data_IF_244088804017
#
_entry.id   IF_244088804017
#
_cell.length_a   1.000
_cell.length_b   1.000
_cell.length_c   1.000
_cell.angle_alpha   90.00
_cell.angle_beta   90.00
_cell.angle_gamma   90.00
#
_symmetry.space_group_name_H-M   'P 1'
#
loop_
_entity.id
_entity.type
_entity.pdbx_description
1 polymer ?
#
# COMPACT_ATOMS: atom_id res chain seq x y z
N UNK A 1 -1.71 6.89 -17.39
CA UNK A 1 -1.29 7.49 -15.80
C UNK A 1 -2.55 7.56 -14.88
N UNK A 2 -2.81 6.76 -13.93
CA UNK A 2 -3.24 6.49 -12.90
C UNK A 2 -3.06 7.76 -11.83
N UNK A 3 -4.28 8.87 -11.89
CA UNK A 3 -4.57 9.25 -10.53
C UNK A 3 -6.02 9.15 -9.55
N UNK A 4 -5.61 9.00 -8.46
CA UNK A 4 -6.43 8.64 -7.45
C UNK A 4 -6.25 7.67 -6.21
N UNK A 5 -6.92 7.53 -5.17
CA UNK A 5 -6.69 6.22 -4.46
C UNK A 5 -6.23 5.01 -4.53
N UNK A 6 -4.71 4.70 -3.98
CA UNK A 6 -4.31 3.07 -4.05
C UNK A 6 -4.41 2.62 -3.20
N UNK A 7 -4.26 1.03 -2.81
CA UNK A 7 -3.97 0.78 -1.43
C UNK A 7 -2.45 -0.23 -1.55
N UNK A 8 -1.79 -0.52 -0.71
CA UNK A 8 -0.95 -1.12 -0.24
C UNK A 8 -0.57 -2.24 0.27
N UNK A 9 -1.03 -3.32 0.78
CA UNK A 9 -0.52 -4.45 1.88
C UNK A 9 0.93 -5.00 1.57
N UNK A 10 1.91 -4.70 2.60
CA UNK A 10 2.73 -5.80 2.73
C UNK A 10 2.80 -6.48 4.36
N UNK A 11 3.49 -7.70 4.00
CA UNK A 11 3.58 -8.31 5.08
C UNK A 11 4.76 -8.10 6.03
N UNK A 12 5.56 -6.81 6.28
CA UNK A 12 6.25 -6.38 6.96
C UNK A 12 5.63 -5.36 7.52
N UNK A 13 6.44 -4.91 9.30
CA UNK A 13 5.86 -3.86 9.78
C UNK A 13 7.03 -3.17 9.80
N UNK A 14 6.58 -2.20 9.45
CA UNK A 14 7.86 -0.80 8.92
C UNK A 14 8.22 -0.23 10.13
N UNK A 15 9.38 0.17 10.33
CA UNK A 15 10.60 0.87 11.20
C UNK A 15 9.80 2.47 11.30
N UNK A 16 9.35 2.65 12.63
CA UNK A 16 8.66 3.88 12.72
C UNK A 16 8.83 5.02 12.24
N UNK A 17 10.46 5.16 12.83
CA UNK A 17 11.19 6.51 12.35
C UNK A 17 10.99 6.92 11.11
N UNK A 18 11.06 5.97 10.10
CA UNK A 18 11.05 6.36 8.78
C UNK A 18 9.95 6.83 7.89
N UNK A 19 8.92 6.12 8.65
CA UNK A 19 7.06 6.47 8.28
C UNK A 19 6.67 7.49 9.17
N UNK A 20 7.32 8.54 9.58
CA UNK A 20 6.74 9.67 10.57
C UNK A 20 5.95 10.65 9.71
N UNK A 21 4.79 11.36 10.05
CA UNK A 21 4.38 12.36 9.00
C UNK A 21 5.09 13.62 8.93
N UNK A 22 5.32 13.84 7.54
CA UNK A 22 5.97 14.75 6.86
C UNK A 22 7.05 14.79 6.22
N UNK A 23 7.81 13.41 6.77
CA UNK A 23 8.73 12.65 6.25
C UNK A 23 8.33 12.45 4.28
N UNK A 24 9.23 12.74 3.47
CA UNK A 24 9.53 12.15 2.65
C UNK A 24 10.30 10.52 2.66
N UNK A 25 9.68 9.28 1.82
CA UNK A 25 10.10 8.30 1.55
C UNK A 25 10.25 8.24 -0.06
N UNK A 26 11.69 7.40 -0.66
CA UNK A 26 11.92 6.96 -1.49
C UNK A 26 11.73 5.39 -2.00
N UNK A 27 10.50 5.15 -2.38
CA UNK A 27 10.74 3.64 -3.01
C UNK A 27 11.44 3.67 -4.74
N UNK A 28 12.75 2.80 -4.11
CA UNK A 28 13.66 2.88 -4.97
C UNK A 28 13.25 2.14 -6.19
N UNK A 29 12.72 0.81 -6.01
CA UNK A 29 12.24 -0.45 -6.46
C UNK A 29 10.97 -0.15 -7.45
N UNK A 30 10.40 -0.22 -8.65
CA UNK A 30 9.07 -0.63 -8.74
C UNK A 30 7.50 -1.19 -7.32
N UNK A 31 6.82 -0.46 -7.44
CA UNK A 31 6.14 -1.17 -6.59
C UNK A 31 4.56 -1.03 -7.13
N UNK A 32 3.92 -2.40 -6.41
CA UNK A 32 2.63 -2.24 -6.98
C UNK A 32 1.68 -2.28 -5.93
N UNK A 33 0.42 -1.52 -6.16
CA UNK A 33 -0.63 -1.43 -5.87
C UNK A 33 -2.30 -1.42 -5.71
N UNK A 34 -3.22 -1.72 -5.42
CA UNK A 34 -4.64 -1.80 -5.73
C UNK A 34 -5.46 -0.81 -5.63
N UNK A 35 -6.85 -0.44 -6.24
CA UNK A 35 -7.17 0.67 -5.47
C UNK A 35 -8.31 -0.56 -5.39
N UNK A 36 -8.53 -1.84 -5.01
CA UNK A 36 -9.09 -2.10 -3.70
C UNK A 36 -8.45 -2.55 -2.55
N UNK A 37 -9.30 -1.96 -1.54
CA UNK A 37 -8.67 -2.18 -0.54
C UNK A 37 -8.62 -3.27 0.21
N UNK A 38 -9.93 -3.99 0.06
CA UNK A 38 -10.16 -5.82 0.12
C UNK A 38 -8.95 -6.52 -0.46
N UNK A 39 -8.36 -6.06 -1.52
CA UNK A 39 -7.24 -6.66 -2.30
C UNK A 39 -6.14 -6.34 -1.75
N UNK A 40 -5.93 -5.21 -1.30
CA UNK A 40 -4.32 -5.00 -0.53
C UNK A 40 -4.18 -5.58 0.53
N UNK A 41 -5.59 -5.67 1.22
CA UNK A 41 -5.10 -6.34 2.49
C UNK A 41 -4.86 -7.94 2.90
N UNK A 42 -5.59 -8.69 1.34
CA UNK A 42 -5.03 -9.94 1.74
C UNK A 42 -3.40 -10.46 1.23
N UNK A 43 -2.92 -8.99 0.85
CA UNK A 43 -1.14 -9.16 1.21
C UNK A 43 -0.71 -8.99 2.24
N UNK A 44 -1.36 -8.56 3.55
CA UNK A 44 -1.16 -8.82 4.67
C UNK A 44 -0.69 -9.96 5.72
N UNK A 45 0.12 -10.03 6.58
CA UNK A 45 -0.07 -11.26 7.30
C UNK A 45 -1.39 -12.35 7.78
N UNK A 46 -1.69 -13.20 7.49
CA UNK A 46 -2.88 -13.88 8.16
C UNK A 46 -2.96 -13.76 9.48
N UNK A 47 -4.07 -13.94 10.49
CA UNK A 47 -3.82 -14.06 11.82
C UNK A 47 -3.67 -15.54 11.87
N UNK A 48 -2.96 -15.55 12.87
CA UNK A 48 -2.47 -16.81 13.86
C UNK A 48 -3.22 -17.63 14.85
N UNK A 49 -4.09 -16.53 15.34
CA UNK A 49 -5.15 -17.18 15.87
C UNK A 49 -6.47 -16.12 15.50
N UNK A 50 -7.76 -17.10 15.54
CA UNK A 50 -8.96 -16.49 15.12
C UNK A 50 -9.37 -15.22 15.00
N UNK A 51 -9.29 -14.85 16.78
CA UNK A 51 -9.35 -13.40 17.13
C UNK A 51 -8.67 -12.32 16.56
N UNK A 52 -7.76 -12.51 16.49
CA UNK A 52 -6.21 -11.34 15.62
C UNK A 52 -6.20 -10.99 14.74
N UNK A 53 -5.97 -9.27 15.03
CA UNK A 53 -6.02 -8.86 13.71
C UNK A 53 -4.60 -8.80 12.52
N UNK A 54 -4.95 -9.02 11.12
CA UNK A 54 -3.63 -9.24 10.29
C UNK A 54 -2.29 -8.36 11.03
N UNK A 55 -1.25 -8.69 10.88
CA UNK A 55 -0.03 -7.83 10.72
C UNK A 55 0.32 -7.81 9.84
N UNK A 56 1.31 -6.27 9.51
CA UNK A 56 2.07 -6.17 8.64
C UNK A 56 1.68 -4.49 8.44
N UNK A 57 2.11 -3.58 7.08
CA UNK A 57 1.45 -2.22 7.07
C UNK A 57 0.65 -2.29 6.04
N UNK A 58 -0.27 -1.66 5.71
CA UNK A 58 -1.26 -0.73 5.12
C UNK A 58 -1.13 0.31 5.18
N UNK A 59 -0.56 0.66 3.54
CA UNK A 59 -0.51 1.85 2.84
C UNK A 59 -1.70 2.37 1.90
N UNK A 60 -1.81 3.94 2.55
CA UNK A 60 -3.74 4.41 1.77
C UNK A 60 -2.71 5.46 1.17
N UNK A 61 -2.32 5.34 -0.38
CA UNK A 61 -1.63 6.30 -1.20
C UNK A 61 -2.73 7.04 -1.90
N UNK A 62 -2.46 8.78 -1.94
CA UNK A 62 -3.02 9.13 -3.22
C UNK A 62 -2.06 9.26 -4.82
N UNK A 63 -2.40 8.74 -5.49
CA UNK A 63 -1.48 8.72 -7.11
C UNK A 63 -1.70 10.02 -7.16
N UNK A 64 -0.86 10.17 -8.30
CA UNK A 64 -0.69 11.18 -9.06
C UNK A 64 -0.30 10.88 -10.33
N UNK A 65 1.10 10.02 -10.18
CA UNK A 65 2.00 9.37 -11.28
C UNK A 65 1.58 8.08 -11.28
N UNK A 66 1.23 6.96 -10.77
CA UNK A 66 1.04 5.66 -10.95
C UNK A 66 0.56 5.24 -12.72
N UNK A 67 0.54 4.08 -13.03
CA UNK A 67 0.27 3.78 -13.79
C UNK A 67 -0.88 2.36 -13.51
N UNK A 68 -1.90 2.34 -14.22
CA UNK A 68 -2.50 1.31 -14.38
C UNK A 68 -2.70 0.32 -15.44
N UNK A 69 -1.82 -0.87 -14.69
CA UNK A 69 -1.66 -1.98 -15.74
C UNK A 69 -2.67 -3.17 -15.73
N UNK A 70 -3.56 -3.00 -15.34
CA UNK A 70 -5.08 -3.66 -15.55
C UNK A 70 -5.45 -4.21 -16.81
N UNK A 71 -5.07 -3.49 -18.07
CA UNK A 71 -5.39 -4.22 -19.67
C UNK A 71 -4.14 -4.43 -20.09
N UNK A 72 -3.44 -5.27 -19.19
CA UNK A 72 -2.15 -6.38 -19.32
C UNK A 72 -1.80 -7.18 -18.63
N UNK A 73 -2.89 -7.08 -17.44
CA UNK A 73 -2.42 -7.97 -16.00
C UNK A 73 -3.00 -9.49 -16.34
N UNK A 74 -2.24 -10.21 -16.26
CA UNK A 74 -3.32 -11.72 -16.20
C UNK A 74 -4.17 -11.47 -15.33
N UNK A 75 -4.28 -11.37 -14.53
CA UNK A 75 -5.25 -11.02 -13.20
C UNK A 75 -6.05 -9.75 -13.17
N UNK A 76 -6.73 -9.25 -14.16
CA UNK A 76 -7.55 -7.74 -14.18
C UNK A 76 -8.63 -7.38 -12.83
N UNK A 77 -8.96 -8.38 -12.23
CA UNK A 77 -9.25 -8.15 -11.00
C UNK A 77 -8.85 -7.33 -9.83
N UNK A 78 -7.60 -7.78 -10.16
CA UNK A 78 -6.80 -7.13 -8.72
C UNK A 78 -6.61 -5.71 -8.69
N UNK A 79 -7.44 -4.94 -9.85
CA UNK A 79 -7.14 -3.66 -9.96
C UNK A 79 -5.73 -2.73 -9.91
N UNK A 80 -4.72 -3.34 -10.71
CA UNK A 80 -3.09 -3.33 -10.14
C UNK A 80 -2.80 -1.87 -10.66
N UNK A 81 -2.23 -0.85 -9.60
CA UNK A 81 -1.61 0.27 -10.06
C UNK A 81 0.10 0.18 -9.73
N UNK A 82 0.55 0.39 -10.82
CA UNK A 82 2.32 0.06 -10.62
C UNK A 82 2.85 1.64 -10.49
N UNK A 83 3.96 1.99 -9.46
CA UNK A 83 4.88 2.87 -9.41
C UNK A 83 5.95 2.96 -10.24
N UNK A 84 6.55 3.76 -10.69
CA UNK A 84 8.08 3.33 -11.42
C UNK A 84 9.26 3.67 -10.10
N UNK A 85 10.70 3.73 -10.78
CA UNK A 85 11.63 3.69 -9.72
C UNK A 85 11.54 5.17 -9.14
N UNK A 86 12.24 5.47 -7.94
CA UNK A 86 12.77 6.09 -7.02
C UNK A 86 11.49 7.11 -7.13
N UNK A 87 10.28 6.42 -6.82
CA UNK A 87 8.77 6.89 -6.23
C UNK A 87 8.58 7.81 -4.97
N UNK A 88 8.80 9.12 -4.80
CA UNK A 88 8.68 9.64 -3.95
C UNK A 88 7.28 10.02 -2.85
N UNK A 89 7.35 9.66 -1.98
CA UNK A 89 5.98 9.60 -1.08
C UNK A 89 6.15 10.76 -0.09
N UNK A 90 5.43 11.33 0.09
CA UNK A 90 5.75 12.36 1.56
C UNK A 90 4.26 11.65 2.36
N UNK A 91 5.06 11.19 3.78
CA UNK A 91 3.76 10.74 4.45
C UNK A 91 2.87 11.77 5.24
N UNK A 92 1.22 11.62 5.10
CA UNK A 92 0.43 12.44 5.52
C UNK A 92 0.41 12.05 6.89
N UNK A 93 -0.31 10.55 7.34
CA UNK A 93 -0.76 10.34 8.65
C UNK A 93 -0.12 8.84 8.98
N UNK A 94 0.11 8.73 10.38
CA UNK A 94 0.13 7.31 10.41
C UNK A 94 -0.50 7.19 11.84
N UNK A 95 -1.07 5.85 11.19
CA UNK A 95 -1.66 4.99 12.83
C UNK A 95 -1.43 4.00 13.00
N UNK A 96 -1.12 3.51 14.52
CA UNK A 96 -0.63 2.34 15.28
C UNK A 96 -1.39 1.98 15.54
N UNK A 97 -1.74 0.66 15.45
CA UNK A 97 -2.45 0.30 16.74
C UNK A 97 -3.69 -0.25 16.23
N UNK A 98 -4.47 -0.98 15.89
CA UNK A 98 -5.55 -1.56 14.84
C UNK A 98 -7.10 -0.42 16.17
N UNK A 99 -7.25 0.60 15.52
CA UNK A 99 -8.87 1.31 15.66
C UNK A 99 -9.04 2.01 14.62
N UNK A 100 -9.22 1.41 13.43
CA UNK A 100 -9.43 2.41 12.16
C UNK A 100 -10.78 2.41 12.67
N UNK A 101 -11.62 3.70 13.25
CA UNK A 101 -13.17 4.19 13.84
C UNK A 101 -13.46 4.93 12.33
#
# INVERSE_FOLDING_TARGET
>A
VYQGPAFRGIDVQLAPELYMPGHIVTWRSFASATTSAKVAREFLSKPKQEDAAPSGTLFILECMTAHCVQSVSVLPSEEEVLFGLNTQLRVLSRVSGGSMK
#
